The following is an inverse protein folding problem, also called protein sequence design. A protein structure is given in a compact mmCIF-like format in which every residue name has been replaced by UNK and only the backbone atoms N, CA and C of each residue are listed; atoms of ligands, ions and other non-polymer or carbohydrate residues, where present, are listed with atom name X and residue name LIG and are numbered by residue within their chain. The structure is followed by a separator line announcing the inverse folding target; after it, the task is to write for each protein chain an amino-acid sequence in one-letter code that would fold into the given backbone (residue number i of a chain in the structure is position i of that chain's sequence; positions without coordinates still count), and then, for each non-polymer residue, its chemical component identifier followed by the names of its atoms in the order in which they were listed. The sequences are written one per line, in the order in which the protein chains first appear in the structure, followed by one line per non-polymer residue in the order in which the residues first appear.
data_IF_004915574864
#
_entry.id   IF_004915574864
#
_cell.length_a   1.000
_cell.length_b   1.000
_cell.length_c   1.000
_cell.angle_alpha   90.00
_cell.angle_beta   90.00
_cell.angle_gamma   90.00
#
_symmetry.space_group_name_H-M   'P 1'
#
loop_
_entity.id
_entity.type
_entity.pdbx_description
1 polymer ?
#
# COMPACT_ATOMS: atom_id res chain seq x y z
N UNK A 1 -36.57 -26.80 59.12
CA UNK A 1 -36.16 -27.58 57.73
C UNK A 1 -36.81 -27.04 56.20
N UNK A 2 -37.91 -27.27 56.18
CA UNK A 2 -38.94 -26.80 54.90
C UNK A 2 -38.40 -25.54 54.05
N UNK A 3 -38.80 -24.64 55.38
CA UNK A 3 -38.70 -23.07 55.32
C UNK A 3 -37.39 -22.68 54.86
N UNK A 4 -36.05 -23.36 55.02
CA UNK A 4 -34.88 -23.02 54.11
C UNK A 4 -34.66 -23.71 52.99
N UNK A 5 -35.42 -24.62 52.31
CA UNK A 5 -35.67 -25.06 51.31
C UNK A 5 -36.20 -24.04 50.38
N UNK A 6 -37.31 -23.34 50.67
CA UNK A 6 -38.34 -22.55 50.18
C UNK A 6 -37.51 -21.80 50.46
N UNK A 7 -36.41 -20.82 50.86
CA UNK A 7 -35.75 -19.61 50.61
C UNK A 7 -34.77 -20.17 49.94
N UNK A 8 -34.34 -20.97 49.60
CA UNK A 8 -33.33 -21.75 48.64
C UNK A 8 -33.84 -21.48 47.11
N UNK A 9 -34.60 -22.23 47.10
CA UNK A 9 -35.56 -21.95 46.28
C UNK A 9 -36.14 -20.56 45.34
N UNK A 10 -36.48 -20.03 45.76
CA UNK A 10 -36.84 -18.29 45.89
C UNK A 10 -35.59 -17.94 45.44
N UNK A 11 -34.67 -18.01 46.52
CA UNK A 11 -33.01 -17.47 45.60
C UNK A 11 -32.71 -18.30 44.19
N UNK A 12 -32.84 -19.12 44.39
CA UNK A 12 -32.22 -19.90 42.77
C UNK A 12 -33.37 -19.18 41.67
N UNK A 13 -34.92 -18.53 41.89
CA UNK A 13 -35.35 -18.50 41.18
C UNK A 13 -35.40 -17.25 40.51
N UNK A 14 -34.96 -16.42 41.26
CA UNK A 14 -34.57 -14.77 41.48
C UNK A 14 -33.29 -14.84 40.88
N UNK A 15 -32.08 -15.44 40.84
CA UNK A 15 -31.07 -15.70 40.61
C UNK A 15 -30.86 -15.98 38.70
N UNK A 16 -32.12 -16.95 38.48
CA UNK A 16 -32.41 -17.51 37.46
C UNK A 16 -32.85 -16.58 36.25
N UNK A 17 -34.15 -15.44 36.92
CA UNK A 17 -34.52 -14.56 36.34
C UNK A 17 -33.60 -13.81 36.10
N UNK A 18 -32.43 -12.98 36.82
CA UNK A 18 -31.55 -11.97 36.92
C UNK A 18 -30.17 -12.74 35.95
N UNK A 19 -30.30 -13.80 35.84
CA UNK A 19 -29.09 -14.01 34.52
C UNK A 19 -29.81 -14.54 32.87
N UNK A 20 -31.32 -14.48 33.30
CA UNK A 20 -31.77 -14.58 31.90
C UNK A 20 -31.54 -13.28 30.96
N UNK A 21 -31.70 -11.94 32.31
CA UNK A 21 -32.23 -10.84 31.89
C UNK A 21 -30.68 -10.12 31.29
N UNK A 22 -29.41 -10.60 32.22
CA UNK A 22 -28.22 -10.43 31.85
C UNK A 22 -28.00 -10.97 30.46
N UNK A 23 -27.72 -12.39 30.16
CA UNK A 23 -27.63 -12.83 28.90
C UNK A 23 -28.24 -11.92 27.80
N UNK A 24 -29.49 -11.73 28.33
CA UNK A 24 -30.69 -11.03 27.12
C UNK A 24 -30.18 -9.53 26.66
N UNK A 25 -29.18 -8.83 27.65
CA UNK A 25 -28.77 -7.39 27.91
C UNK A 25 -27.28 -7.53 26.95
N UNK A 26 -26.41 -8.19 27.29
CA UNK A 26 -25.58 -8.60 26.64
C UNK A 26 -25.82 -8.65 25.03
N UNK A 27 -26.32 -9.47 24.39
CA UNK A 27 -26.82 -9.32 23.22
C UNK A 27 -27.34 -7.92 22.31
N UNK A 28 -28.61 -7.93 23.28
CA UNK A 28 -28.48 -6.05 22.61
C UNK A 28 -27.14 -4.99 22.42
N UNK A 29 -26.45 -4.93 23.57
CA UNK A 29 -25.70 -4.54 23.85
C UNK A 29 -24.52 -4.23 23.02
N UNK A 30 -24.40 -5.61 22.18
CA UNK A 30 -23.01 -6.17 21.31
C UNK A 30 -23.76 -5.96 19.75
N UNK A 31 -24.95 -6.16 19.41
CA UNK A 31 -25.66 -5.93 18.50
C UNK A 31 -25.63 -4.58 18.08
N UNK A 32 -25.51 -3.53 18.77
CA UNK A 32 -25.78 -2.09 18.63
C UNK A 32 -24.28 -1.10 17.97
N UNK A 33 -23.51 -2.01 18.66
CA UNK A 33 -21.97 -2.04 18.48
C UNK A 33 -21.60 -2.27 17.08
N UNK A 34 -21.70 -3.17 16.24
CA UNK A 34 -21.93 -4.37 15.51
C UNK A 34 -22.65 -2.91 14.25
N UNK A 35 -23.72 -2.76 14.75
CA UNK A 35 -24.38 -1.54 13.97
C UNK A 35 -23.54 -0.27 13.66
N UNK A 36 -23.19 0.25 14.53
CA UNK A 36 -22.41 1.20 14.45
C UNK A 36 -21.02 1.29 13.55
N UNK A 37 -20.15 0.00 13.83
CA UNK A 37 -19.08 -0.60 13.05
C UNK A 37 -19.65 -0.40 11.73
N UNK A 38 -20.44 -1.23 11.55
CA UNK A 38 -21.36 -1.77 10.50
C UNK A 38 -21.39 -0.16 9.21
N UNK A 39 -21.69 0.48 9.90
CA UNK A 39 -21.98 1.98 9.08
C UNK A 39 -20.60 3.04 8.83
N UNK A 40 -20.24 2.65 9.90
CA UNK A 40 -18.31 3.57 10.02
C UNK A 40 -17.55 2.99 8.48
N UNK A 41 -17.78 1.57 8.32
CA UNK A 41 -17.38 0.74 7.59
C UNK A 41 -17.85 1.24 6.14
N UNK A 42 -18.93 1.11 6.00
CA UNK A 42 -19.87 1.50 4.89
C UNK A 42 -19.35 2.85 4.41
N UNK A 43 -19.08 3.79 5.31
CA UNK A 43 -19.07 5.50 5.48
C UNK A 43 -17.77 5.48 4.65
N UNK A 44 -16.74 4.58 4.99
CA UNK A 44 -15.47 4.60 3.96
C UNK A 44 -15.43 3.92 3.23
N UNK A 45 -16.03 3.02 2.94
CA UNK A 45 -16.10 2.41 1.57
C UNK A 45 -16.30 3.73 0.85
N UNK A 46 -17.52 4.60 1.25
CA UNK A 46 -18.08 5.54 -0.22
C UNK A 46 -16.92 6.49 -0.18
N UNK A 47 -16.29 6.63 0.60
CA UNK A 47 -15.35 7.88 0.48
C UNK A 47 -14.03 7.41 -0.31
N UNK A 48 -13.36 6.06 -0.59
CA UNK A 48 -12.93 4.89 -1.39
C UNK A 48 -13.72 5.01 -2.97
N UNK A 49 -14.62 5.20 -2.75
CA UNK A 49 -15.57 5.34 -3.67
C UNK A 49 -15.45 6.28 -4.81
N UNK A 50 -15.40 7.24 -4.31
CA UNK A 50 -15.33 8.95 -4.40
C UNK A 50 -14.12 9.17 -4.81
N UNK A 51 -13.27 8.87 -4.04
CA UNK A 51 -11.47 8.92 -4.62
C UNK A 51 -11.15 8.39 -5.68
N UNK A 52 -11.64 7.19 -5.80
CA UNK A 52 -11.37 5.93 -7.25
C UNK A 52 -12.05 6.85 -8.45
N UNK A 53 -13.29 6.97 -8.22
CA UNK A 53 -13.61 8.16 -8.94
C UNK A 53 -13.44 9.67 -9.63
N UNK A 54 -12.91 10.07 -8.35
CA UNK A 54 -11.58 11.47 -8.87
C UNK A 54 -10.13 11.05 -9.31
N UNK A 55 -9.77 9.69 -9.02
CA UNK A 55 -8.79 9.32 -10.18
C UNK A 55 -8.90 8.93 -11.02
N UNK A 56 -10.20 8.48 -11.32
CA UNK A 56 -10.54 7.73 -12.84
C UNK A 56 -10.78 9.15 -14.12
N UNK A 57 -11.23 10.04 -13.13
CA UNK A 57 -11.56 11.52 -13.91
C UNK A 57 -10.17 11.97 -14.16
N UNK A 58 -8.91 12.07 -13.24
CA UNK A 58 -8.12 12.76 -13.76
C UNK A 58 -7.00 11.95 -14.45
N UNK A 59 -6.92 10.34 -14.94
CA UNK A 59 -6.15 9.67 -15.45
C UNK A 59 -6.56 9.07 -16.45
N UNK A 60 -7.92 10.19 -16.90
CA UNK A 60 -8.16 9.94 -18.40
C UNK A 60 -7.51 9.77 -19.65
N UNK A 61 -7.27 8.57 -20.73
CA UNK A 61 -5.76 8.29 -20.89
C UNK A 61 -5.94 9.59 -22.21
N UNK A 62 -7.10 9.73 -22.47
CA UNK A 62 -7.58 10.78 -23.68
C UNK A 62 -7.18 12.42 -23.48
N UNK A 63 -6.69 12.79 -22.34
CA UNK A 63 -6.51 14.06 -21.56
C UNK A 63 -4.80 13.80 -21.53
N UNK A 64 -4.31 12.49 -21.08
CA UNK A 64 -2.76 12.22 -21.26
C UNK A 64 -2.18 12.22 -22.48
N UNK A 65 -2.76 11.51 -24.16
CA UNK A 65 -2.25 11.62 -24.70
C UNK A 65 -2.33 13.17 -25.26
N UNK A 66 -3.82 13.87 -25.09
CA UNK A 66 -4.09 14.81 -25.70
C UNK A 66 -2.47 16.22 -25.22
N UNK A 67 -1.98 16.02 -23.87
CA UNK A 67 -0.95 16.71 -23.24
C UNK A 67 0.40 16.45 -23.95
N UNK A 68 0.82 14.78 -24.11
CA UNK A 68 1.38 14.49 -25.03
C UNK A 68 1.87 14.76 -26.07
N UNK A 69 0.73 14.79 -27.06
CA UNK A 69 0.62 15.10 -28.32
C UNK A 69 1.13 16.93 -28.44
N UNK A 70 0.55 17.38 -27.45
CA UNK A 70 1.21 19.20 -27.32
C UNK A 70 2.81 19.55 -26.84
N UNK A 71 2.91 19.01 -26.14
CA UNK A 71 4.03 19.14 -25.27
C UNK A 71 5.38 17.96 -25.76
N UNK A 72 4.86 17.39 -26.08
CA UNK A 72 6.78 16.56 -26.74
C UNK A 72 5.74 15.55 -27.90
N UNK A 73 6.13 17.08 -29.26
CA UNK A 73 5.70 16.36 -30.29
C UNK A 73 6.76 15.18 -31.26
N UNK A 74 7.70 14.96 -30.81
CA UNK A 74 8.86 14.18 -30.83
C UNK A 74 8.24 12.50 -30.38
N UNK A 75 7.35 12.52 -29.52
CA UNK A 75 7.13 11.28 -28.36
C UNK A 75 6.04 10.81 -29.98
N UNK A 76 7.10 9.24 -30.24
CA UNK A 76 6.44 8.09 -30.67
C UNK A 76 5.91 7.71 -29.97
N UNK A 77 4.34 6.88 -29.87
CA UNK A 77 4.09 6.08 -29.34
C UNK A 77 4.25 4.88 -29.18
N UNK A 78 4.31 4.34 -27.89
CA UNK A 78 5.22 3.26 -27.34
C UNK A 78 4.82 2.25 -28.62
N UNK A 79 5.84 1.45 -29.48
CA UNK A 79 4.97 0.38 -30.76
C UNK A 79 5.09 -0.75 -30.16
N UNK A 80 4.46 -1.56 -30.09
CA UNK A 80 4.10 -3.41 -29.22
C UNK A 80 5.54 -3.67 -29.52
N UNK A 81 5.80 -3.39 -30.30
CA UNK A 81 7.37 -3.83 -30.85
C UNK A 81 8.50 -3.53 -30.09
N UNK A 82 8.38 -2.27 -29.04
CA UNK A 82 9.46 -2.04 -28.29
C UNK A 82 8.97 -2.87 -26.79
N UNK A 83 8.01 -3.46 -26.53
CA UNK A 83 7.34 -4.11 -25.35
C UNK A 83 8.30 -5.80 -25.55
N UNK A 84 9.34 -5.47 -24.69
CA UNK A 84 10.50 -7.07 -25.04
C UNK A 84 10.22 -7.59 -23.20
N UNK A 85 10.26 -8.98 -23.51
CA UNK A 85 10.69 -9.76 -22.10
C UNK A 85 12.30 -8.97 -21.78
N UNK A 86 12.52 -8.94 -20.34
CA UNK A 86 13.91 -8.11 -19.76
C UNK A 86 14.65 -9.58 -20.14
N UNK A 87 14.63 -10.83 -20.33
CA UNK A 87 15.76 -11.62 -20.56
C UNK A 87 16.14 -11.27 -22.45
N UNK A 88 15.49 -10.87 -23.29
CA UNK A 88 16.18 -10.04 -24.32
C UNK A 88 16.56 -9.06 -24.49
N UNK A 89 16.93 -8.16 -23.49
CA UNK A 89 17.56 -7.01 -22.90
C UNK A 89 19.30 -7.36 -23.68
N UNK A 90 19.79 -6.95 -24.92
CA UNK A 90 21.26 -6.95 -24.74
C UNK A 90 21.84 -6.45 -23.43
N UNK A 91 22.85 -7.14 -22.96
CA UNK A 91 23.29 -6.73 -21.87
C UNK A 91 24.28 -5.76 -22.10
N UNK A 92 23.92 -4.55 -20.98
CA UNK A 92 24.37 -3.34 -20.82
C UNK A 92 26.04 -2.95 -21.18
N UNK A 93 25.97 -2.44 -22.47
CA UNK A 93 26.77 -1.99 -23.08
C UNK A 93 28.09 -1.48 -22.30
N UNK A 94 29.16 -1.31 -22.46
CA UNK A 94 30.10 -0.27 -21.67
C UNK A 94 29.84 0.83 -21.54
N UNK A 95 29.75 1.13 -20.18
CA UNK A 95 29.67 2.71 -19.87
C UNK A 95 30.17 3.54 -20.30
N UNK A 96 30.48 3.77 -21.56
CA UNK A 96 31.21 4.88 -22.37
C UNK A 96 31.15 6.22 -21.94
N UNK A 97 31.26 6.73 -21.00
CA UNK A 97 31.67 8.31 -20.36
C UNK A 97 31.79 8.94 -21.31
N UNK A 98 31.13 9.84 -22.35
CA UNK A 98 31.27 10.38 -23.79
C UNK A 98 31.80 11.73 -22.76
N UNK A 99 31.88 12.13 -21.67
CA UNK A 99 32.22 12.86 -20.55
C UNK A 99 33.55 13.09 -20.22
N UNK A 100 33.84 11.59 -19.60
CA UNK A 100 35.30 11.11 -19.46
C UNK A 100 36.40 11.55 -21.13
N UNK A 101 35.62 10.75 -22.08
CA UNK A 101 36.46 10.60 -22.95
C UNK A 101 36.73 12.52 -23.64
N UNK A 102 35.82 13.45 -23.55
CA UNK A 102 35.62 15.00 -23.64
C UNK A 102 37.16 15.60 -23.01
N UNK A 103 36.48 15.32 -21.60
CA UNK A 103 37.59 15.72 -20.59
C UNK A 103 38.92 15.24 -20.56
N UNK A 104 39.78 14.08 -21.34
CA UNK A 104 40.65 13.83 -21.77
C UNK A 104 41.18 14.26 -23.08
N UNK A 105 40.28 14.32 -24.31
CA UNK A 105 40.72 14.95 -25.46
C UNK A 105 40.78 16.41 -25.15
N UNK A 106 40.54 16.97 -24.08
CA UNK A 106 40.66 18.51 -23.91
C UNK A 106 41.84 18.90 -23.19
N UNK A 107 42.58 17.66 -22.21
CA UNK A 107 43.63 17.59 -21.76
C UNK A 107 43.45 18.37 -20.16
N UNK A 108 42.44 18.03 -19.69
CA UNK A 108 41.95 18.40 -18.84
C UNK A 108 42.00 17.44 -17.31
N UNK A 109 42.72 16.18 -18.12
CA UNK A 109 43.06 15.01 -16.76
C UNK A 109 44.11 15.00 -16.11
N UNK A 110 44.56 16.36 -15.68
CA UNK A 110 45.78 16.41 -14.15
C UNK A 110 44.54 15.38 -13.36
N UNK A 111 45.45 14.92 -12.39
CA UNK A 111 45.31 13.57 -11.26
C UNK A 111 44.30 14.55 -9.76
N UNK A 112 43.38 15.07 -10.16
CA UNK A 112 42.61 15.96 -9.20
C UNK A 112 42.51 14.61 -7.69
N UNK A 113 43.30 14.52 -7.05
CA UNK A 113 43.36 14.05 -5.71
C UNK A 113 41.99 13.86 -5.19
N UNK A 114 41.00 12.94 -5.66
CA UNK A 114 39.98 12.71 -5.20
C UNK A 114 39.89 11.39 -4.72
N UNK A 115 39.68 11.64 -3.04
CA UNK A 115 40.20 10.54 -2.11
C UNK A 115 39.68 9.18 -2.89
N UNK A 116 40.30 8.20 -3.55
CA UNK A 116 40.23 6.52 -4.12
C UNK A 116 39.93 6.13 -2.19
N UNK A 117 38.26 6.39 -1.87
CA UNK A 117 37.82 5.93 -0.41
C UNK A 117 37.95 4.33 -1.26
N UNK A 118 38.40 3.23 -0.72
CA UNK A 118 38.05 2.00 -0.82
C UNK A 118 36.79 1.55 -0.32
N UNK A 119 36.53 0.21 -1.07
CA UNK A 119 35.29 -1.18 -0.61
C UNK A 119 34.17 -0.26 -0.74
N UNK A 120 33.14 -1.49 -1.91
CA UNK A 120 31.94 -1.53 -2.15
C UNK A 120 31.26 -1.14 -0.88
N UNK A 121 30.89 0.04 -0.65
CA UNK A 121 30.00 -0.01 0.40
C UNK A 121 28.41 -0.21 -0.61
N UNK A 122 27.98 -1.32 -0.10
CA UNK A 122 26.90 -2.04 -0.58
C UNK A 122 25.43 -0.92 -0.18
N UNK A 123 25.13 -0.54 -1.20
CA UNK A 123 23.93 0.46 -1.88
C UNK A 123 22.80 -0.40 -1.34
N UNK A 124 22.77 -0.89 0.22
CA UNK A 124 21.62 -1.61 0.36
C UNK A 124 20.05 -0.48 0.24
N UNK A 125 19.81 -0.81 -1.38
CA UNK A 125 18.35 0.20 -1.60
C UNK A 125 17.48 -0.31 -0.03
N UNK A 126 16.41 0.65 0.46
CA UNK A 126 15.59 0.69 1.61
C UNK A 126 14.63 -0.59 1.46
N UNK A 127 14.98 -1.87 2.25
CA UNK A 127 13.92 -3.06 1.87
C UNK A 127 12.74 -2.34 2.50
N UNK A 128 11.43 -2.16 1.60
CA UNK A 128 10.33 -2.20 1.56
C UNK A 128 9.65 -2.49 2.33
N UNK A 129 8.86 -2.60 3.81
CA UNK A 129 8.48 -2.99 4.78
C UNK A 129 7.10 -4.26 4.04
N UNK A 130 6.42 -3.95 2.62
CA UNK A 130 4.76 -4.52 2.47
C UNK A 130 5.93 -6.32 2.36
N UNK A 131 6.83 -6.46 2.04
CA UNK A 131 6.95 -8.36 1.52
C UNK A 131 6.56 -9.26 2.93
N UNK A 132 6.33 -9.32 4.02
CA UNK A 132 6.55 -9.75 5.20
C UNK A 132 5.27 -10.59 5.23
N UNK A 133 4.15 -10.13 4.42
CA UNK A 133 2.61 -10.47 4.63
C UNK A 133 2.29 -11.50 3.92
N UNK A 134 3.32 -12.16 3.19
CA UNK A 134 2.37 -12.98 2.08
C UNK A 134 3.22 -14.75 2.23
N UNK A 135 3.42 -14.74 3.58
CA UNK A 135 4.31 -15.72 3.64
C UNK A 135 4.03 -16.73 4.97
N UNK A 136 2.91 -16.62 5.19
CA UNK A 136 2.37 -17.79 6.41
C UNK A 136 0.59 -17.69 6.46
#
# INVERSE_FOLDING_TARGET
MVRILNLLAIVALIGSAIYAYTVKYETIFHAEKIVKLKHEIKAKQDQIGMLRAEWAHVTRPERIQGLADKLLPDLKPVALQQIVKADVLPARGPKSDSIGLKLESLGMAEPTNTPRDGEPASVTTPSNPADKIRAR
#
